data_IF_300941840997
#
_entry.id   IF_300941840997
#
_cell.length_a   1.000
_cell.length_b   1.000
_cell.length_c   1.000
_cell.angle_alpha   90.00
_cell.angle_beta   90.00
_cell.angle_gamma   90.00
#
_symmetry.space_group_name_H-M   'P 1'
#
loop_
_entity.id
_entity.type
_entity.pdbx_description
1 polymer ?
#
# COMPACT_ATOMS: atom_id res chain seq x y z
N UNK A 1 -8.41 14.12 -14.90
CA UNK A 1 -7.47 14.71 -15.61
C UNK A 1 -7.09 16.78 -14.88
N UNK A 2 -8.40 17.08 -14.52
CA UNK A 2 -8.50 18.32 -13.50
C UNK A 2 -8.35 17.90 -12.39
N UNK A 3 -7.23 18.66 -11.98
CA UNK A 3 -7.30 18.62 -10.38
C UNK A 3 -8.17 18.97 -9.57
N UNK A 4 -8.98 18.55 -8.77
CA UNK A 4 -10.66 18.73 -8.41
C UNK A 4 -10.21 19.91 -7.26
N UNK A 5 -8.90 19.98 -6.86
CA UNK A 5 -9.15 21.17 -5.90
C UNK A 5 -8.92 22.60 -5.95
N UNK A 6 -8.79 22.90 -7.58
CA UNK A 6 -8.83 24.04 -8.54
C UNK A 6 -10.26 24.49 -8.53
N UNK A 7 -11.08 23.98 -9.65
CA UNK A 7 -12.13 24.26 -9.70
C UNK A 7 -13.53 23.70 -9.55
N UNK A 8 -14.33 24.45 -8.53
CA UNK A 8 -15.94 24.36 -8.03
C UNK A 8 -16.63 23.98 -9.11
N UNK A 9 -17.71 23.10 -9.09
CA UNK A 9 -18.45 22.66 -9.79
C UNK A 9 -18.45 22.05 -11.50
N UNK A 10 -17.34 21.40 -11.22
CA UNK A 10 -17.13 20.15 -13.14
C UNK A 10 -18.62 19.65 -12.82
N UNK A 11 -19.37 19.82 -13.85
CA UNK A 11 -20.59 18.97 -14.46
C UNK A 11 -20.10 18.65 -15.41
N UNK A 12 -19.38 16.78 -15.50
CA UNK A 12 -19.11 15.92 -16.17
C UNK A 12 -20.71 14.73 -16.64
N UNK A 13 -20.94 15.10 -18.40
CA UNK A 13 -21.98 14.26 -18.59
C UNK A 13 -21.45 13.37 -20.03
N UNK A 14 -22.21 12.11 -19.76
CA UNK A 14 -21.74 11.25 -20.94
C UNK A 14 -22.97 11.10 -22.14
N UNK A 15 -22.87 10.37 -22.91
CA UNK A 15 -23.48 10.69 -24.26
C UNK A 15 -24.62 11.06 -24.27
N UNK A 16 -24.22 13.02 -24.61
CA UNK A 16 -25.01 14.11 -24.56
C UNK A 16 -25.23 14.45 -25.88
N UNK A 17 -26.32 15.09 -26.09
CA UNK A 17 -26.60 15.29 -27.27
C UNK A 17 -26.49 17.43 -27.22
N UNK A 18 -25.74 17.70 -27.96
CA UNK A 18 -25.48 19.32 -27.82
C UNK A 18 -26.17 19.92 -29.29
N UNK A 19 -27.00 20.99 -28.46
CA UNK A 19 -27.40 22.27 -29.84
C UNK A 19 -26.45 23.00 -30.20
N UNK A 20 -26.20 22.65 -31.47
CA UNK A 20 -25.10 23.57 -32.44
C UNK A 20 -25.66 24.87 -32.66
N UNK A 21 -25.48 25.65 -33.58
CA UNK A 21 -25.72 26.90 -34.99
C UNK A 21 -26.62 25.89 -36.00
N UNK A 22 -26.27 24.89 -36.26
CA UNK A 22 -27.17 24.35 -37.58
C UNK A 22 -27.50 23.16 -37.74
N UNK A 23 -26.75 22.19 -35.94
CA UNK A 23 -27.64 21.09 -36.19
C UNK A 23 -27.16 20.34 -34.53
N UNK A 24 -28.00 19.38 -34.63
CA UNK A 24 -27.49 18.51 -33.04
C UNK A 24 -26.00 18.11 -33.23
N UNK A 25 -25.52 17.62 -32.37
CA UNK A 25 -24.39 16.89 -32.08
C UNK A 25 -23.96 15.96 -31.05
N UNK A 26 -23.87 14.33 -31.28
CA UNK A 26 -23.75 13.33 -29.98
C UNK A 26 -22.44 13.38 -29.00
N UNK A 27 -21.85 13.69 -28.22
CA UNK A 27 -21.03 13.85 -27.93
C UNK A 27 -20.74 12.81 -26.85
N UNK A 28 -19.82 12.15 -26.92
CA UNK A 28 -19.38 10.81 -25.71
C UNK A 28 -19.10 11.19 -24.63
N UNK A 29 -18.61 12.64 -24.71
CA UNK A 29 -18.39 13.28 -22.74
C UNK A 29 -18.30 14.93 -23.01
N UNK A 30 -18.94 15.32 -22.36
CA UNK A 30 -19.06 16.88 -22.03
C UNK A 30 -18.69 16.99 -20.46
N UNK A 31 -18.12 17.99 -20.27
CA UNK A 31 -18.03 18.84 -19.32
C UNK A 31 -17.99 20.15 -18.91
N UNK A 32 -18.63 21.25 -18.18
CA UNK A 32 -18.60 21.99 -18.19
C UNK A 32 -18.43 22.65 -16.72
N UNK A 33 -17.11 23.79 -16.46
CA UNK A 33 -16.43 24.25 -15.02
C UNK A 33 -16.99 26.07 -15.23
N UNK A 34 -17.19 26.98 -14.49
CA UNK A 34 -17.54 28.33 -14.26
C UNK A 34 -15.53 28.96 -13.69
N UNK A 35 -15.00 29.55 -13.95
CA UNK A 35 -14.09 30.39 -13.65
C UNK A 35 -14.28 31.82 -13.42
N UNK A 36 -14.02 32.64 -12.83
CA UNK A 36 -14.05 33.94 -12.78
C UNK A 36 -15.60 34.59 -13.64
N UNK A 37 -16.41 33.67 -13.53
CA UNK A 37 -17.54 33.93 -13.89
C UNK A 37 -17.57 33.71 -15.59
N UNK A 38 -16.45 33.47 -16.32
CA UNK A 38 -16.57 32.66 -17.37
C UNK A 38 -16.56 31.19 -17.34
N UNK A 39 -17.58 30.48 -18.15
CA UNK A 39 -18.25 29.13 -18.44
C UNK A 39 -17.20 28.80 -19.59
N UNK A 40 -16.57 27.45 -19.08
CA UNK A 40 -15.51 26.70 -20.03
C UNK A 40 -16.31 25.38 -20.08
N UNK A 41 -16.47 25.11 -21.73
CA UNK A 41 -16.24 23.90 -22.08
C UNK A 41 -15.79 23.17 -22.78
N UNK A 42 -16.05 21.84 -22.40
CA UNK A 42 -15.17 20.42 -23.34
C UNK A 42 -15.89 19.97 -23.55
N UNK A 43 -15.47 19.03 -24.87
CA UNK A 43 -16.48 18.06 -25.44
C UNK A 43 -15.30 16.92 -26.23
N UNK A 44 -15.71 15.98 -25.72
CA UNK A 44 -14.69 14.82 -25.54
C UNK A 44 -15.19 13.60 -26.63
N UNK A 45 -14.41 13.09 -28.03
CA UNK A 45 -14.91 12.20 -28.43
C UNK A 45 -14.08 11.23 -28.61
N UNK A 46 -14.76 10.17 -28.31
CA UNK A 46 -13.54 8.83 -27.93
C UNK A 46 -13.63 7.93 -29.02
N UNK A 47 -13.04 7.17 -29.28
CA UNK A 47 -13.12 5.75 -30.26
C UNK A 47 -12.20 4.43 -30.14
N UNK A 48 -12.70 3.40 -29.94
CA UNK A 48 -12.13 2.40 -29.87
C UNK A 48 -12.03 1.60 -31.55
N UNK A 49 -11.37 2.03 -32.16
CA UNK A 49 -11.15 1.52 -33.33
C UNK A 49 -10.09 1.07 -33.78
N UNK A 50 -10.28 -0.26 -34.39
CA UNK A 50 -8.44 -0.90 -35.02
C UNK A 50 -7.77 0.07 -34.86
N UNK A 51 -8.27 0.60 -36.63
CA UNK A 51 -7.28 1.57 -36.91
C UNK A 51 -7.29 3.21 -36.56
N UNK A 52 -6.29 3.58 -36.85
CA UNK A 52 -5.59 4.99 -36.46
C UNK A 52 -6.78 6.08 -37.02
N UNK A 53 -6.84 6.93 -36.31
CA UNK A 53 -7.90 8.37 -36.59
C UNK A 53 -7.21 9.00 -38.13
N UNK A 54 -7.91 9.08 -39.05
CA UNK A 54 -7.62 9.44 -40.16
C UNK A 54 -8.20 11.10 -40.32
N UNK A 55 -7.22 11.51 -41.20
CA UNK A 55 -7.14 13.17 -41.23
C UNK A 55 -9.27 14.00 -41.47
N UNK A 56 -9.74 13.26 -42.22
CA UNK A 56 -11.28 13.15 -42.20
C UNK A 56 -12.11 13.25 -41.32
N UNK A 57 -11.56 12.15 -40.38
CA UNK A 57 -12.33 11.98 -39.23
C UNK A 57 -12.20 13.51 -38.05
N UNK A 58 -11.09 14.12 -37.81
CA UNK A 58 -10.32 15.01 -37.12
C UNK A 58 -10.95 16.06 -37.85
N UNK A 59 -11.23 16.67 -39.02
CA UNK A 59 -11.29 17.23 -40.01
C UNK A 59 -13.48 17.23 -39.44
N UNK A 60 -13.97 16.34 -39.43
CA UNK A 60 -15.33 16.32 -39.45
C UNK A 60 -15.43 16.33 -37.78
N UNK A 61 -14.66 16.62 -36.81
CA UNK A 61 -14.44 16.81 -35.01
C UNK A 61 -14.67 18.31 -35.01
N UNK A 62 -13.59 18.73 -36.06
CA UNK A 62 -13.26 20.00 -35.72
C UNK A 62 -14.55 20.55 -36.53
N UNK A 63 -15.46 20.63 -37.62
CA UNK A 63 -16.41 20.75 -38.17
C UNK A 63 -17.69 20.83 -36.76
N UNK A 64 -18.02 20.07 -35.94
CA UNK A 64 -18.73 19.54 -34.49
C UNK A 64 -18.40 21.13 -33.64
N UNK A 65 -16.78 21.31 -33.24
CA UNK A 65 -16.34 22.20 -32.91
C UNK A 65 -16.61 23.50 -33.06
N UNK A 66 -16.80 23.66 -34.53
CA UNK A 66 -16.81 25.25 -35.41
C UNK A 66 -18.57 25.33 -35.14
N UNK A 67 -19.54 24.04 -34.83
CA UNK A 67 -21.03 24.82 -34.97
C UNK A 67 -21.50 24.65 -33.39
N UNK A 68 -20.47 24.91 -32.27
CA UNK A 68 -20.55 24.56 -30.68
C UNK A 68 -20.45 26.03 -30.68
N UNK A 69 -20.70 26.41 -29.41
CA UNK A 69 -20.56 28.29 -28.63
C UNK A 69 -19.11 28.31 -28.33
N UNK A 70 -18.66 28.92 -29.58
CA UNK A 70 -17.26 30.02 -29.54
C UNK A 70 -16.41 29.76 -28.21
N UNK A 71 -15.23 29.10 -28.11
CA UNK A 71 -14.18 28.97 -27.09
C UNK A 71 -14.53 27.37 -26.43
N UNK A 72 -15.42 27.00 -26.83
CA UNK A 72 -15.24 24.82 -27.07
C UNK A 72 -14.22 24.23 -26.90
N UNK A 73 -13.74 23.93 -26.49
CA UNK A 73 -12.56 23.18 -25.89
C UNK A 73 -12.48 21.42 -26.57
N UNK A 74 -11.84 20.96 -27.35
CA UNK A 74 -11.98 19.91 -28.60
C UNK A 74 -10.99 18.52 -28.12
N UNK A 75 -11.30 17.96 -27.26
CA UNK A 75 -10.04 16.52 -26.74
C UNK A 75 -10.86 15.59 -27.78
N UNK A 76 -10.08 14.71 -28.36
CA UNK A 76 -10.36 13.45 -29.40
C UNK A 76 -9.55 12.18 -28.49
N UNK A 77 -9.61 11.22 -28.44
CA UNK A 77 -9.44 9.92 -27.39
C UNK A 77 -9.76 9.38 -28.33
N UNK A 78 -8.45 8.45 -28.61
CA UNK A 78 -8.48 6.87 -29.46
C UNK A 78 -7.62 5.95 -28.86
N UNK A 79 -8.37 4.40 -29.02
CA UNK A 79 -7.09 3.42 -28.79
C UNK A 79 -6.10 3.15 -29.79
N UNK A 80 -6.43 3.47 -30.79
CA UNK A 80 -5.17 3.17 -31.61
C UNK A 80 -4.28 4.36 -32.49
N UNK A 81 -4.50 4.98 -32.03
CA UNK A 81 -3.47 6.66 -32.15
C UNK A 81 -4.02 6.89 -33.35
N UNK A 82 -3.57 7.91 -33.84
CA UNK A 82 -3.94 8.68 -34.80
C UNK A 82 -2.78 8.80 -36.21
N UNK A 83 -3.43 9.09 -37.45
CA UNK A 83 -2.27 9.51 -38.32
C UNK A 83 -2.03 10.47 -38.65
N UNK A 84 -0.62 10.84 -39.45
CA UNK A 84 0.35 11.74 -39.32
C UNK A 84 -0.84 13.36 -39.87
N UNK A 85 -1.61 13.33 -40.90
CA UNK A 85 -2.53 14.16 -41.44
C UNK A 85 -3.46 14.70 -39.96
N UNK A 86 -4.17 13.63 -39.46
CA UNK A 86 -5.32 13.93 -38.03
C UNK A 86 -4.37 14.71 -37.41
N UNK A 87 -3.04 14.23 -36.56
CA UNK A 87 -1.79 15.06 -35.52
C UNK A 87 -1.83 16.81 -36.34
N UNK A 88 -1.64 16.86 -37.48
CA UNK A 88 -1.42 18.30 -38.23
C UNK A 88 -3.07 18.86 -37.72
N UNK A 89 -3.56 18.32 -38.35
CA UNK A 89 -5.44 18.91 -37.91
C UNK A 89 -5.66 19.16 -36.39
N UNK A 90 -4.89 18.53 -35.64
CA UNK A 90 -5.37 18.71 -34.47
C UNK A 90 -4.61 19.50 -33.94
N UNK A 91 -3.39 20.11 -34.14
CA UNK A 91 -2.17 20.73 -33.86
C UNK A 91 -2.90 22.29 -34.35
N UNK A 92 -3.30 22.35 -35.81
CA UNK A 92 -3.70 23.84 -36.29
C UNK A 92 -5.03 24.39 -35.76
N UNK A 93 -5.62 23.57 -34.87
CA UNK A 93 -6.82 23.98 -34.35
C UNK A 93 -6.81 23.46 -33.11
N UNK A 94 -5.84 23.60 -32.34
CA UNK A 94 -5.65 23.42 -30.60
C UNK A 94 -6.51 22.23 -29.89
N UNK A 95 -7.12 21.14 -30.84
CA UNK A 95 -7.85 19.88 -30.26
C UNK A 95 -6.69 19.44 -29.57
N UNK A 96 -7.30 18.44 -28.45
CA UNK A 96 -6.14 18.14 -27.52
C UNK A 96 -6.51 16.70 -28.44
N UNK A 97 -5.27 15.91 -28.33
CA UNK A 97 -5.30 14.30 -28.86
C UNK A 97 -4.63 13.30 -27.85
N UNK A 98 -5.12 12.40 -27.79
CA UNK A 98 -4.90 11.59 -26.46
C UNK A 98 -4.88 9.81 -27.10
N UNK A 99 -3.89 9.23 -26.89
CA UNK A 99 -4.11 7.71 -26.78
C UNK A 99 -4.31 7.08 -25.33
N UNK A 100 -5.29 6.27 -25.88
CA UNK A 100 -5.53 5.42 -23.98
C UNK A 100 -5.48 4.28 -24.71
N UNK A 101 -4.12 3.10 -23.95
CA UNK A 101 -4.44 1.62 -24.30
C UNK A 101 -3.41 0.74 -23.12
N UNK A 102 -3.50 0.07 -23.17
CA UNK A 102 -2.39 -0.89 -22.16
C UNK A 102 -1.14 -0.55 -22.44
N UNK A 103 -0.41 -0.54 -21.54
CA UNK A 103 1.35 -0.35 -21.47
C UNK A 103 1.82 -1.34 -22.37
N UNK A 104 2.71 -0.85 -23.57
CA UNK A 104 3.90 -2.27 -23.89
C UNK A 104 4.74 -2.17 -23.61
N UNK A 105 6.07 -2.85 -24.17
CA UNK A 105 7.42 -2.91 -23.94
C UNK A 105 8.00 -2.00 -23.93
N UNK A 106 7.81 -0.89 -24.98
CA UNK A 106 8.54 0.20 -25.53
C UNK A 106 8.22 1.55 -24.37
N UNK A 107 6.96 0.96 -23.64
CA UNK A 107 6.71 2.05 -22.36
C UNK A 107 7.74 2.16 -21.30
N UNK A 108 7.95 0.35 -20.99
CA UNK A 108 9.16 0.73 -19.44
C UNK A 108 10.76 0.52 -20.03
N UNK A 109 11.22 1.04 -21.39
CA UNK A 109 12.46 1.53 -21.82
C UNK A 109 12.93 1.96 -20.62
N UNK A 110 13.97 1.84 -20.25
CA UNK A 110 14.95 2.74 -19.25
C UNK A 110 14.22 2.98 -17.80
N UNK A 111 12.96 2.15 -17.73
CA UNK A 111 12.48 2.06 -15.97
C UNK A 111 12.32 0.40 -15.95
N UNK A 112 12.80 1.27 -14.35
CA UNK A 112 12.37 -0.46 -13.15
C UNK A 112 11.16 -1.18 -13.71
N UNK A 113 10.56 -2.88 -14.05
CA UNK A 113 9.81 -3.10 -14.26
C UNK A 113 9.19 -4.24 -13.40
N UNK A 114 10.46 -4.59 -12.42
CA UNK A 114 10.10 -5.98 -11.65
C UNK A 114 10.57 -5.31 -10.67
N UNK A 115 10.52 -5.43 -8.89
CA UNK A 115 11.08 -5.74 -8.07
C UNK A 115 10.63 -6.57 -7.05
N UNK A 116 12.33 -7.10 -6.48
CA UNK A 116 12.14 -8.23 -5.65
C UNK A 116 12.53 -8.34 -4.55
N UNK A 117 12.22 -7.79 -3.61
CA UNK A 117 12.24 -7.86 -2.27
C UNK A 117 12.04 -9.52 -1.60
N UNK A 118 13.34 -9.18 -0.71
CA UNK A 118 13.99 -10.48 0.22
C UNK A 118 13.89 -10.08 1.65
N UNK A 119 12.75 -10.14 2.31
CA UNK A 119 12.81 -9.76 4.00
C UNK A 119 13.30 -10.35 4.78
N UNK A 120 14.15 -10.82 5.38
CA UNK A 120 14.51 -11.31 6.99
C UNK A 120 14.24 -10.93 7.91
N UNK A 121 13.38 -11.86 8.63
CA UNK A 121 13.35 -11.55 10.38
C UNK A 121 13.49 -12.03 11.24
N UNK A 122 14.72 -11.96 12.36
CA UNK A 122 14.77 -12.32 12.98
C UNK A 122 14.05 -12.69 14.16
N UNK A 123 13.90 -13.96 14.55
CA UNK A 123 12.19 -14.27 15.22
C UNK A 123 12.71 -14.74 16.72
N UNK A 124 13.09 -14.45 17.61
CA UNK A 124 14.10 -15.02 18.77
C UNK A 124 13.04 -16.00 19.32
N UNK A 125 12.87 -17.13 19.94
CA UNK A 125 12.20 -17.97 20.60
C UNK A 125 12.75 -18.27 21.99
N UNK A 126 12.18 -19.59 22.76
CA UNK A 126 12.63 -19.91 23.77
C UNK A 126 12.21 -21.63 23.66
N UNK A 127 12.44 -22.87 23.75
CA UNK A 127 12.32 -23.69 24.42
C UNK A 127 12.37 -24.17 25.59
N UNK A 128 11.51 -25.30 26.15
CA UNK A 128 12.18 -26.00 27.48
C UNK A 128 12.23 -24.85 28.80
N UNK A 129 11.26 -23.99 28.58
CA UNK A 129 11.74 -22.98 29.50
C UNK A 129 11.09 -23.29 31.25
N UNK A 130 11.74 -23.57 31.84
CA UNK A 130 12.07 -23.99 33.34
C UNK A 130 12.35 -23.26 34.86
N UNK A 131 11.19 -23.64 35.45
CA UNK A 131 11.38 -22.90 36.51
C UNK A 131 11.67 -23.98 37.84
N UNK A 132 12.89 -24.00 38.34
CA UNK A 132 13.17 -24.55 39.65
C UNK A 132 12.67 -24.03 41.34
N UNK A 133 12.08 -24.75 41.70
CA UNK A 133 11.46 -24.21 42.92
C UNK A 133 12.95 -25.16 43.68
N UNK A 134 12.77 -23.88 45.02
CA UNK A 134 13.54 -24.67 46.16
C UNK A 134 12.86 -25.67 47.26
N UNK A 135 13.13 -26.72 46.58
CA UNK A 135 12.31 -28.16 46.93
C UNK A 135 12.62 -28.33 48.39
N UNK A 136 13.64 -27.90 49.71
CA UNK A 136 13.90 -27.90 51.02
C UNK A 136 12.37 -26.93 51.21
N UNK A 137 12.80 -25.57 51.06
CA UNK A 137 12.27 -24.70 51.19
C UNK A 137 10.64 -24.39 51.23
N UNK A 138 9.98 -25.32 49.86
CA UNK A 138 8.47 -26.00 49.92
C UNK A 138 8.04 -27.36 50.79
N UNK A 139 9.35 -28.24 51.09
CA UNK A 139 8.81 -28.56 52.12
C UNK A 139 8.81 -28.37 53.05
N UNK A 140 9.67 -27.35 53.93
CA UNK A 140 9.63 -26.72 54.88
C UNK A 140 8.53 -25.93 55.59
N UNK A 141 7.83 -25.25 54.61
CA UNK A 141 6.60 -24.41 54.58
C UNK A 141 5.47 -25.00 54.19
N UNK A 142 5.27 -26.46 54.06
CA UNK A 142 4.52 -27.11 53.07
C UNK A 142 3.61 -26.65 52.06
N UNK A 143 4.07 -25.87 50.98
CA UNK A 143 3.69 -25.47 49.96
C UNK A 143 3.35 -26.15 49.14
N UNK A 144 1.82 -26.70 48.76
CA UNK A 144 1.43 -27.53 47.46
C UNK A 144 1.98 -27.00 46.09
N UNK A 145 2.65 -27.28 45.61
CA UNK A 145 3.45 -27.48 44.00
C UNK A 145 2.34 -27.76 43.15
N UNK A 146 1.59 -28.55 43.20
CA UNK A 146 0.00 -28.98 42.27
C UNK A 146 -1.07 -27.60 42.12
N UNK A 147 -0.94 -27.12 43.45
CA UNK A 147 -1.92 -25.68 43.51
C UNK A 147 -1.73 -24.50 42.98
N UNK A 148 -0.53 -24.85 42.85
CA UNK A 148 0.34 -23.39 41.95
C UNK A 148 -0.20 -23.38 40.75
N UNK A 149 -0.49 -21.93 40.23
CA UNK A 149 -0.70 -21.90 39.32
C UNK A 149 0.53 -21.27 37.87
N UNK A 150 0.77 -22.38 38.09
CA UNK A 150 2.09 -22.27 36.85
C UNK A 150 2.13 -22.29 35.77
N UNK A 151 1.66 -21.43 34.91
CA UNK A 151 1.12 -21.95 33.61
C UNK A 151 1.86 -20.86 32.67
N UNK A 152 1.47 -21.47 31.22
CA UNK A 152 2.38 -20.48 29.83
C UNK A 152 2.01 -18.55 30.18
N UNK A 153 1.02 -18.37 30.70
CA UNK A 153 0.43 -16.88 31.39
C UNK A 153 1.48 -16.04 32.60
N UNK A 154 1.96 -16.85 32.97
CA UNK A 154 2.47 -16.88 34.42
C UNK A 154 3.87 -16.00 34.28
N UNK A 155 4.86 -16.15 33.61
CA UNK A 155 5.92 -15.76 33.12
C UNK A 155 6.01 -14.06 32.55
N UNK A 156 4.47 -13.30 32.66
CA UNK A 156 4.40 -11.97 32.32
C UNK A 156 3.99 -10.97 33.68
N UNK A 157 3.52 -11.68 34.36
CA UNK A 157 3.58 -11.26 35.64
C UNK A 157 4.15 -11.45 36.76
N UNK A 158 4.69 -12.36 37.22
CA UNK A 158 5.55 -12.50 38.54
C UNK A 158 6.57 -11.62 38.52
N UNK A 159 6.42 -10.93 39.79
CA UNK A 159 7.53 -10.12 40.79
C UNK A 159 8.15 -11.10 41.46
N UNK A 160 9.88 -11.15 41.06
CA UNK A 160 10.59 -11.68 41.90
C UNK A 160 11.20 -10.31 42.83
N UNK A 161 11.28 -11.06 44.48
CA UNK A 161 11.03 -10.42 45.32
C UNK A 161 12.86 -11.11 46.37
N UNK A 162 13.27 -9.85 46.95
CA UNK A 162 14.14 -10.90 48.04
C UNK A 162 13.33 -11.05 49.46
N UNK A 163 14.64 -12.31 50.27
CA UNK A 163 13.68 -12.53 51.31
C UNK A 163 13.24 -11.18 52.73
N UNK A 164 13.61 -9.98 52.17
CA UNK A 164 13.01 -8.84 53.01
C UNK A 164 12.19 -8.17 51.76
N UNK A 165 11.37 -9.08 51.12
CA UNK A 165 10.94 -8.00 50.49
C UNK A 165 10.99 -6.94 49.41
N UNK A 166 12.18 -7.08 49.41
CA UNK A 166 12.19 -5.66 48.21
C UNK A 166 12.49 -6.15 46.66
N UNK A 167 11.81 -5.14 45.58
CA UNK A 167 11.59 -5.57 44.27
C UNK A 167 13.03 -6.21 44.09
N UNK A 168 13.04 -7.29 42.93
CA UNK A 168 14.19 -7.14 42.57
C UNK A 168 14.30 -7.42 40.87
N UNK A 169 13.26 -8.09 40.30
CA UNK A 169 12.82 -7.55 38.67
C UNK A 169 11.34 -8.33 38.96
N UNK A 170 11.08 -8.33 37.31
CA UNK A 170 10.25 -9.19 36.77
C UNK A 170 10.61 -10.58 36.07
N UNK A 171 9.98 -11.50 36.12
CA UNK A 171 10.25 -12.84 35.27
C UNK A 171 10.27 -13.00 34.18
N UNK A 172 9.77 -11.97 33.61
CA UNK A 172 9.52 -11.51 31.84
C UNK A 172 10.80 -10.49 31.66
N UNK A 173 11.42 -9.78 32.80
CA UNK A 173 12.37 -9.35 32.28
C UNK A 173 13.42 -9.93 31.90
N UNK A 174 13.99 -10.96 32.89
CA UNK A 174 15.12 -12.56 32.19
C UNK A 174 14.85 -12.82 31.29
N UNK A 175 13.36 -13.39 30.90
CA UNK A 175 13.36 -13.79 29.77
C UNK A 175 13.23 -13.07 28.43
N UNK A 176 13.08 -11.60 28.78
CA UNK A 176 13.32 -10.88 27.30
C UNK A 176 14.54 -10.57 27.21
N UNK A 177 15.06 -10.42 28.46
CA UNK A 177 17.10 -10.24 28.24
C UNK A 177 17.32 -11.27 27.47
N UNK A 178 17.12 -12.24 27.69
CA UNK A 178 17.83 -13.76 26.71
C UNK A 178 17.39 -13.76 25.47
N UNK A 179 16.07 -13.59 25.26
CA UNK A 179 15.60 -13.30 23.97
C UNK A 179 15.73 -12.26 23.26
N UNK A 180 16.37 -11.27 23.98
CA UNK A 180 16.83 -9.92 23.14
C UNK A 180 18.37 -10.34 22.56
N UNK A 181 19.21 -10.81 23.33
CA UNK A 181 20.67 -11.87 23.15
C UNK A 181 20.26 -13.21 22.73
N UNK A 182 19.50 -13.40 21.81
CA UNK A 182 19.22 -14.93 21.57
C UNK A 182 20.76 -14.91 20.56
N UNK A 183 21.14 -16.42 20.37
CA UNK A 183 21.88 -16.78 19.14
C UNK A 183 21.79 -17.13 18.22
N UNK A 184 21.83 -17.32 17.34
CA UNK A 184 21.25 -18.44 15.61
C UNK A 184 21.01 -19.62 16.05
N UNK A 185 22.30 -19.89 16.57
CA UNK A 185 22.31 -21.73 17.08
C UNK A 185 21.63 -21.69 18.99
N UNK A 186 20.98 -22.54 19.24
CA UNK A 186 19.72 -23.06 20.03
C UNK A 186 20.75 -22.67 21.20
N UNK A 187 20.59 -22.12 22.33
CA UNK A 187 21.92 -22.14 23.22
C UNK A 187 21.04 -22.29 24.95
N UNK A 188 21.88 -23.07 25.59
CA UNK A 188 21.26 -23.34 27.15
C UNK A 188 21.54 -21.90 27.80
N UNK A 189 20.54 -21.36 28.40
CA UNK A 189 20.80 -20.47 29.31
C UNK A 189 19.93 -20.46 30.61
N UNK A 190 20.73 -19.66 31.71
CA UNK A 190 19.82 -20.06 32.94
C UNK A 190 20.30 -18.81 33.97
N UNK A 191 19.48 -18.59 34.80
CA UNK A 191 19.92 -17.55 36.35
C UNK A 191 19.52 -18.54 36.96
N UNK A 192 20.41 -18.63 37.92
CA UNK A 192 20.54 -19.05 39.22
C UNK A 192 20.41 -17.69 40.09
N UNK A 193 19.40 -18.33 41.61
CA UNK A 193 19.40 -16.95 42.61
C UNK A 193 19.43 -18.02 43.70
N UNK A 194 20.12 -16.92 44.47
CA UNK A 194 20.84 -17.14 45.68
C UNK A 194 19.25 -16.86 47.21
N UNK A 195 18.63 -15.76 46.79
CA UNK A 195 17.49 -15.40 48.11
C UNK A 195 16.45 -14.77 46.70
N UNK A 196 15.48 -15.29 46.34
CA UNK A 196 14.82 -14.55 45.48
C UNK A 196 13.09 -15.68 45.40
N UNK A 197 12.28 -15.05 45.34
CA UNK A 197 11.35 -15.38 45.70
C UNK A 197 10.03 -15.15 44.49
N UNK A 198 9.16 -15.93 44.63
CA UNK A 198 8.06 -15.21 43.73
C UNK A 198 6.49 -15.04 44.56
N UNK A 199 5.68 -14.13 44.66
CA UNK A 199 4.98 -13.65 45.49
C UNK A 199 3.82 -13.85 44.55
N UNK A 200 3.24 -14.38 44.65
CA UNK A 200 2.06 -15.49 44.21
C UNK A 200 -0.01 -14.49 44.70
N UNK A 201 -0.61 -14.59 43.77
CA UNK A 201 -1.57 -13.40 43.95
C UNK A 201 -2.54 -13.66 45.26
N UNK A 202 -2.28 -14.97 46.20
CA UNK A 202 -2.25 -15.30 47.43
C UNK A 202 -2.03 -14.44 48.54
N UNK A 203 -0.63 -14.00 48.10
CA UNK A 203 0.28 -13.51 48.66
C UNK A 203 1.14 -14.40 49.79
N UNK A 204 0.99 -15.48 49.33
CA UNK A 204 2.08 -17.12 49.17
C UNK A 204 3.17 -16.49 48.65
N UNK A 205 4.51 -16.94 49.27
CA UNK A 205 5.97 -16.74 48.68
C UNK A 205 6.17 -18.12 48.67
N UNK A 206 7.03 -18.33 47.33
CA UNK A 206 7.56 -19.11 46.82
C UNK A 206 9.31 -19.31 46.30
N UNK A 207 10.15 -19.56 47.39
CA UNK A 207 11.27 -19.54 46.83
C UNK A 207 12.08 -20.61 45.76
N UNK A 208 12.55 -19.58 44.57
CA UNK A 208 13.22 -19.92 43.49
C UNK A 208 14.37 -20.24 43.24
N UNK A 209 14.97 -20.91 42.68
CA UNK A 209 16.38 -21.74 42.90
C UNK A 209 16.90 -21.35 41.24
N UNK A 210 16.34 -21.66 40.29
CA UNK A 210 16.33 -21.14 38.79
C UNK A 210 15.79 -20.77 37.91
N UNK A 211 15.78 -20.10 36.88
CA UNK A 211 15.50 -19.73 35.96
C UNK A 211 16.09 -20.56 34.64
N UNK A 212 15.28 -21.36 33.56
CA UNK A 212 16.44 -21.71 32.36
C UNK A 212 15.77 -21.89 31.56
N UNK A 213 16.62 -22.05 29.92
CA UNK A 213 15.47 -22.20 28.95
C UNK A 213 16.39 -22.65 27.56
N UNK A 214 15.99 -22.96 26.87
CA UNK A 214 16.45 -23.01 25.73
C UNK A 214 16.39 -22.38 24.55
N UNK A 215 17.26 -21.18 24.40
CA UNK A 215 17.12 -19.65 23.52
C UNK A 215 17.91 -19.96 22.31
N UNK A 216 17.09 -19.16 21.14
CA UNK A 216 17.71 -19.27 20.02
C UNK A 216 17.15 -18.38 19.32
N UNK A 217 17.03 -18.02 17.97
CA UNK A 217 17.12 -17.31 16.81
C UNK A 217 16.49 -17.87 15.53
N UNK A 218 15.29 -17.59 15.17
CA UNK A 218 15.14 -18.14 13.72
C UNK A 218 15.12 -17.55 12.65
N UNK A 219 15.47 -17.14 11.31
CA UNK A 219 15.40 -16.64 10.21
C UNK A 219 14.38 -16.78 9.42
N UNK A 220 12.94 -15.98 9.33
CA UNK A 220 11.64 -15.98 8.45
C UNK A 220 11.85 -15.36 7.12
N UNK A 221 12.15 -16.31 6.30
CA UNK A 221 12.34 -15.27 5.18
C UNK A 221 10.91 -15.08 4.36
N UNK A 222 10.91 -14.13 4.01
CA UNK A 222 9.38 -13.64 2.68
C UNK A 222 9.95 -13.14 2.04
N UNK A 223 9.77 -13.36 0.64
CA UNK A 223 10.01 -13.02 -0.70
C UNK A 223 8.06 -12.33 -1.34
N UNK A 224 8.75 -11.45 -1.67
CA UNK A 224 7.54 -10.40 -2.71
C UNK A 224 8.12 -10.08 -3.73
N UNK A 225 7.34 -10.54 -4.68
CA UNK A 225 7.26 -10.18 -6.11
C UNK A 225 6.50 -8.90 -6.88
N UNK A 226 7.07 -7.82 -7.22
CA UNK A 226 6.14 -6.73 -7.56
C UNK A 226 6.52 -6.61 -9.04
N UNK A 227 5.40 -6.71 -9.87
CA UNK A 227 5.87 -6.63 -11.50
C UNK A 227 4.75 -4.84 -11.71
N UNK A 228 5.48 -4.46 -12.65
CA UNK A 228 4.48 -2.94 -13.15
C UNK A 228 3.82 -3.07 -13.97
N UNK A 229 3.37 -4.12 -14.54
CA UNK A 229 2.49 -4.44 -15.31
C UNK A 229 1.28 -5.03 -14.57
N UNK A 230 1.39 -5.60 -13.39
CA UNK A 230 0.85 -6.29 -12.65
C UNK A 230 -0.21 -5.05 -11.67
N UNK A 231 0.73 -3.47 -11.82
CA UNK A 231 -0.24 -2.25 -11.14
C UNK A 231 -0.53 -1.63 -12.07
N UNK A 232 0.07 -1.37 -13.30
CA UNK A 232 -0.92 -0.24 -14.30
C UNK A 232 -1.35 -1.09 -15.54
N UNK A 233 -2.75 -0.71 -15.03
CA UNK A 233 -3.62 -1.38 -16.21
C UNK A 233 -4.10 -0.47 -17.00
N UNK A 234 -3.96 0.90 -17.35
CA UNK A 234 -3.86 1.32 -18.73
C UNK A 234 -2.65 2.83 -18.99
N UNK A 235 -2.74 3.42 -19.98
CA UNK A 235 -1.71 4.34 -19.76
C UNK A 235 -2.88 5.47 -20.84
N UNK A 236 -2.69 6.73 -20.36
CA UNK A 236 -2.98 7.60 -21.38
C UNK A 236 -1.72 8.85 -22.20
N UNK A 237 -1.50 9.02 -23.39
CA UNK A 237 -0.27 9.19 -23.83
C UNK A 237 -1.16 10.62 -24.65
N UNK A 238 -0.85 12.05 -24.23
CA UNK A 238 -1.31 13.18 -24.98
C UNK A 238 0.38 12.75 -26.20
N UNK A 239 -0.32 12.86 -27.32
CA UNK A 239 0.40 13.01 -28.96
C UNK A 239 0.69 13.95 -29.07
N UNK A 240 0.64 15.14 -28.23
CA UNK A 240 1.10 16.50 -28.96
C UNK A 240 2.10 16.71 -27.92
N UNK A 241 2.57 16.45 -26.67
CA UNK A 241 3.89 16.72 -26.08
C UNK A 241 4.17 15.72 -25.49
N UNK A 242 3.80 14.67 -25.53
CA UNK A 242 4.16 13.16 -25.26
C UNK A 242 4.12 12.78 -23.61
N UNK A 243 3.43 13.63 -23.34
CA UNK A 243 2.88 13.22 -21.59
C UNK A 243 2.69 12.34 -21.82
N UNK A 244 2.81 11.10 -20.30
CA UNK A 244 2.44 9.84 -20.14
C UNK A 244 1.43 10.21 -18.73
N UNK A 245 0.48 9.63 -18.85
CA UNK A 245 -0.59 9.47 -17.25
C UNK A 245 -0.77 8.13 -17.31
N UNK A 246 -0.40 7.23 -16.14
CA UNK A 246 -0.77 5.87 -15.87
C UNK A 246 -1.58 5.67 -14.69
N UNK A 247 -2.38 4.57 -15.21
CA UNK A 247 -3.75 4.06 -14.27
C UNK A 247 -3.66 3.00 -13.71
N UNK A 248 -3.95 2.68 -12.31
CA UNK A 248 -3.91 1.00 -11.69
C UNK A 248 -5.20 0.50 -12.85
N UNK A 249 -5.58 -0.65 -12.38
CA UNK A 249 -6.87 -1.22 -12.90
C UNK A 249 -8.04 -0.94 -12.25
N UNK A 250 -7.74 -0.09 -11.22
CA UNK A 250 -9.32 0.64 -10.92
C UNK A 250 -9.26 2.23 -11.36
N UNK A 251 -8.64 2.46 -12.10
CA UNK A 251 -8.44 3.55 -12.90
C UNK A 251 -8.33 4.90 -11.87
N UNK A 252 -7.32 4.29 -11.20
CA UNK A 252 -6.94 5.44 -10.30
C UNK A 252 -5.73 5.90 -10.80
N UNK A 253 -5.80 7.63 -11.28
CA UNK A 253 -4.10 7.69 -11.60
C UNK A 253 -2.50 7.40 -10.51
N UNK A 254 -1.79 7.02 -10.70
CA UNK A 254 -0.82 6.32 -10.52
C UNK A 254 0.33 7.88 -10.33
N UNK A 255 0.40 8.58 -11.40
CA UNK A 255 1.58 9.57 -12.04
C UNK A 255 1.25 9.85 -13.44
N UNK A 256 2.13 10.40 -13.43
CA UNK A 256 2.02 11.42 -14.55
C UNK A 256 3.56 11.83 -15.05
N UNK A 257 4.05 12.39 -16.49
CA UNK A 257 5.70 12.62 -16.97
C UNK A 257 5.34 13.35 -17.93
#
# INVERSE_FOLDING_TARGET
IVNQNSVQNINVQHDVTLLGKTTSHQIDVYWEFEVGGLQYQTVIQAKDWKNKVKKEQMLAFKGILDDLPSGTKGVFVSKSGFQSGAIEVAQAHGIKIYELRKPTDSDWIGKMTELHVEINLQKPYVDNLSLELDKQWVSDNNINIQALPLGKKILENYEIISSQKDHMCFMFDIVKDFLNNAPEQETYCEKVFDDAFIAMQDGCLVKIKRLSGNFGCRTITQKMHIDVESVVGMILVDILSGSISRFDKYNNLLGGT
#
